data_IF_521151310478
#
_entry.id   IF_521151310478
#
_cell.length_a   1.000
_cell.length_b   1.000
_cell.length_c   1.000
_cell.angle_alpha   90.00
_cell.angle_beta   90.00
_cell.angle_gamma   90.00
#
_symmetry.space_group_name_H-M   'P 1'
#
loop_
_entity.id
_entity.type
_entity.pdbx_description
1 polymer ?
#
# COMPACT_ATOMS: atom_id res chain seq x y z
N UNK A 1 8.98 -9.62 -2.87
CA UNK A 1 7.64 -10.48 -3.76
C UNK A 1 7.77 -11.78 -2.95
N UNK A 2 8.62 -12.88 -2.19
CA UNK A 2 8.36 -14.13 -2.17
C UNK A 2 7.22 -14.12 -0.23
N UNK A 3 7.82 -12.96 0.05
CA UNK A 3 7.04 -12.97 1.68
C UNK A 3 5.50 -12.16 0.97
N UNK A 4 5.27 -11.73 0.34
CA UNK A 4 4.01 -11.01 0.35
C UNK A 4 3.02 -12.37 -0.36
N UNK A 5 3.84 -12.91 -1.00
CA UNK A 5 2.77 -14.21 -2.12
C UNK A 5 3.05 -15.22 -0.92
N UNK A 6 3.57 -15.39 0.34
CA UNK A 6 3.34 -16.29 1.23
C UNK A 6 2.38 -15.97 2.42
N UNK A 7 2.38 -14.73 2.52
CA UNK A 7 1.74 -13.65 3.31
C UNK A 7 0.17 -13.72 2.71
N UNK A 8 -0.29 -13.29 1.66
CA UNK A 8 -0.84 -12.58 0.86
C UNK A 8 -1.74 -13.77 0.19
N UNK A 9 -0.92 -14.92 -0.30
CA UNK A 9 -1.80 -15.95 -1.33
C UNK A 9 -1.64 -17.31 -0.50
N UNK A 10 -0.49 -17.76 -0.21
CA UNK A 10 -0.52 -19.49 0.56
C UNK A 10 -1.26 -19.27 1.39
N UNK A 11 -0.84 -18.03 2.64
CA UNK A 11 -1.25 -18.56 4.20
C UNK A 11 -2.72 -18.35 4.02
N UNK A 12 -3.68 -17.15 3.56
CA UNK A 12 -4.82 -17.53 3.23
C UNK A 12 -5.89 -18.45 2.49
N UNK A 13 -4.76 -18.84 1.52
CA UNK A 13 -5.19 -20.42 0.89
C UNK A 13 -5.08 -21.74 2.01
N UNK A 14 -4.29 -21.64 2.58
CA UNK A 14 -4.14 -22.65 3.64
C UNK A 14 -4.83 -23.15 5.14
N UNK A 15 -5.25 -21.65 5.55
CA UNK A 15 -6.17 -21.38 6.26
C UNK A 15 -7.66 -22.09 6.11
N UNK A 16 -8.11 -21.55 4.51
CA UNK A 16 -9.38 -22.18 4.28
C UNK A 16 -9.31 -23.71 4.03
N UNK A 17 -8.27 -24.03 3.29
CA UNK A 17 -8.34 -25.24 3.19
C UNK A 17 -8.19 -26.13 4.74
N UNK A 18 -7.67 -25.82 5.17
CA UNK A 18 -7.53 -26.02 6.82
C UNK A 18 -8.92 -26.22 7.63
N UNK A 19 -10.25 -25.14 7.27
CA UNK A 19 -11.31 -25.49 7.39
C UNK A 19 -12.19 -26.42 6.92
N UNK A 20 -11.80 -26.64 5.84
CA UNK A 20 -12.54 -27.60 4.45
C UNK A 20 -11.99 -28.74 5.17
N UNK A 21 -10.80 -29.49 4.87
CA UNK A 21 -10.34 -30.87 5.25
C UNK A 21 -9.66 -31.33 6.71
N UNK A 22 -9.41 -29.90 7.50
CA UNK A 22 -8.77 -30.63 8.81
C UNK A 22 -9.60 -29.69 9.77
N UNK A 23 -10.45 -29.70 10.38
CA UNK A 23 -11.73 -29.07 11.24
C UNK A 23 -11.48 -29.27 12.68
N UNK A 24 -11.39 -28.33 13.45
CA UNK A 24 -11.28 -28.76 14.87
C UNK A 24 -12.77 -28.97 15.49
N UNK A 25 -12.52 -30.36 16.46
CA UNK A 25 -13.96 -30.71 16.77
C UNK A 25 -14.02 -30.18 17.57
N UNK A 26 -16.00 -30.47 17.78
CA UNK A 26 -16.64 -29.73 18.19
C UNK A 26 -17.14 -28.34 17.59
N UNK A 27 -18.44 -27.92 18.23
CA UNK A 27 -19.15 -26.47 17.66
C UNK A 27 -18.17 -25.78 18.11
N UNK A 28 -18.04 -25.31 19.17
CA UNK A 28 -16.62 -24.52 20.00
C UNK A 28 -15.49 -24.51 19.22
N UNK A 29 -14.99 -25.61 18.76
CA UNK A 29 -13.71 -25.59 18.14
C UNK A 29 -13.47 -25.21 16.79
N UNK A 30 -14.45 -25.70 16.14
CA UNK A 30 -15.20 -25.52 14.52
C UNK A 30 -15.36 -23.39 14.89
N UNK A 31 -15.84 -23.38 15.28
CA UNK A 31 -16.48 -22.14 15.74
C UNK A 31 -14.77 -20.77 15.35
N UNK A 32 -14.57 -21.38 16.63
CA UNK A 32 -13.03 -20.52 16.90
C UNK A 32 -12.04 -20.45 15.69
N UNK A 33 -12.46 -22.01 15.06
CA UNK A 33 -11.29 -22.33 13.79
C UNK A 33 -11.74 -20.99 12.83
N UNK A 34 -13.11 -21.02 12.57
CA UNK A 34 -13.23 -20.22 11.71
C UNK A 34 -13.77 -18.51 11.85
N UNK A 35 -13.93 -18.17 12.68
CA UNK A 35 -13.98 -16.50 13.39
C UNK A 35 -11.92 -16.47 13.48
N UNK A 36 -11.40 -17.25 13.93
CA UNK A 36 -9.75 -16.90 13.91
C UNK A 36 -9.44 -16.41 12.17
N UNK A 37 -9.48 -17.72 11.14
CA UNK A 37 -9.58 -17.59 10.09
C UNK A 37 -10.26 -16.01 9.29
N UNK A 38 -11.39 -16.16 9.45
CA UNK A 38 -12.20 -15.16 9.19
C UNK A 38 -11.61 -13.07 9.41
N UNK A 39 -10.81 -13.57 10.76
CA UNK A 39 -10.38 -12.65 11.19
C UNK A 39 -9.12 -12.31 10.67
N UNK A 40 -7.99 -12.89 10.36
CA UNK A 40 -6.64 -13.14 9.43
C UNK A 40 -6.97 -12.76 8.54
N UNK A 41 -8.51 -13.65 7.60
CA UNK A 41 -8.43 -13.00 5.99
C UNK A 41 -8.55 -11.64 5.97
N UNK A 42 -9.28 -11.04 7.09
CA UNK A 42 -9.95 -9.71 7.08
C UNK A 42 -8.62 -8.69 7.42
N UNK A 43 -7.65 -9.10 8.08
CA UNK A 43 -6.40 -8.24 8.50
C UNK A 43 -5.81 -8.19 6.85
N UNK A 44 -5.85 -9.45 6.22
CA UNK A 44 -4.68 -9.38 4.81
C UNK A 44 -5.42 -8.28 4.23
N UNK A 45 -6.84 -8.77 4.23
CA UNK A 45 -7.76 -7.92 3.11
C UNK A 45 -7.64 -6.58 3.15
N UNK A 46 -7.36 -6.11 4.36
CA UNK A 46 -7.04 -4.47 4.74
C UNK A 46 -5.84 -3.93 4.57
N UNK A 47 -5.11 -4.69 5.06
CA UNK A 47 -3.67 -4.39 5.21
C UNK A 47 -2.67 -4.95 3.70
N UNK A 48 -2.86 -6.20 3.09
CA UNK A 48 -2.36 -6.38 2.05
C UNK A 48 -1.85 -5.52 1.36
N UNK A 49 -1.42 -6.04 0.17
CA UNK A 49 -0.27 -5.18 -0.64
C UNK A 49 -0.98 -5.51 -2.13
N UNK A 50 -2.65 -5.05 -2.71
CA UNK A 50 -3.37 -5.69 -4.12
C UNK A 50 -2.97 -5.04 -5.04
N UNK A 51 -1.85 -4.36 -5.29
CA UNK A 51 -1.17 -4.78 -6.61
C UNK A 51 -0.34 -5.47 -7.24
N UNK A 52 0.48 -6.10 -6.20
CA UNK A 52 1.49 -7.96 -6.91
C UNK A 52 0.10 -8.61 -7.09
N UNK A 53 -1.16 -8.86 -6.23
CA UNK A 53 -1.71 -10.09 -6.51
C UNK A 53 -3.07 -8.79 -6.81
N UNK A 54 -3.94 -9.13 -7.82
CA UNK A 54 -5.30 -8.51 -8.08
C UNK A 54 -6.17 -8.19 -6.91
N UNK A 55 -6.69 -7.14 -6.74
CA UNK A 55 -7.53 -6.32 -5.66
C UNK A 55 -8.68 -7.32 -5.51
N UNK A 56 -9.17 -7.93 -6.65
CA UNK A 56 -10.47 -9.04 -6.78
C UNK A 56 -9.89 -10.12 -5.63
N UNK A 57 -8.76 -10.65 -4.89
CA UNK A 57 -8.26 -11.97 -4.52
C UNK A 57 -9.07 -11.74 -2.83
N UNK A 58 -8.77 -11.14 -2.24
CA UNK A 58 -9.64 -11.02 -1.02
C UNK A 58 -11.03 -11.40 -0.98
N UNK A 59 -11.95 -10.88 -1.81
CA UNK A 59 -13.43 -11.32 -2.39
C UNK A 59 -13.47 -12.80 -2.82
N UNK A 60 -12.11 -13.24 -3.36
CA UNK A 60 -12.79 -14.55 -3.69
C UNK A 60 -12.10 -15.82 -2.53
N UNK A 61 -11.66 -15.01 -1.37
CA UNK A 61 -11.35 -15.41 -0.05
C UNK A 61 -12.30 -15.32 0.60
N UNK A 62 -13.13 -14.31 0.96
CA UNK A 62 -14.46 -14.85 1.29
C UNK A 62 -15.32 -15.43 0.63
N UNK A 63 -15.31 -15.78 -0.20
CA UNK A 63 -16.28 -16.56 -1.34
C UNK A 63 -15.98 -18.65 -0.57
N UNK A 64 -14.54 -18.21 -1.08
CA UNK A 64 -13.87 -20.06 -0.83
C UNK A 64 -14.34 -19.99 0.45
N UNK A 65 -13.90 -19.31 1.89
CA UNK A 65 -14.29 -19.40 2.95
C UNK A 65 -15.52 -19.58 3.64
N UNK A 66 -16.56 -18.98 3.28
CA UNK A 66 -18.23 -19.35 3.14
C UNK A 66 -17.98 -21.22 2.31
N UNK A 67 -17.61 -20.98 1.30
CA UNK A 67 -17.70 -22.63 0.52
C UNK A 67 -17.20 -23.61 1.31
N UNK A 68 -16.12 -23.66 1.92
CA UNK A 68 -14.95 -24.52 3.17
C UNK A 68 -15.93 -24.69 4.20
N UNK A 69 -16.39 -23.55 4.98
CA UNK A 69 -17.37 -24.07 6.02
C UNK A 69 -18.89 -24.35 5.60
N UNK A 70 -19.73 -24.27 4.62
CA UNK A 70 -20.52 -25.39 4.02
C UNK A 70 -19.93 -26.51 3.52
N UNK A 71 -18.95 -27.15 2.70
CA UNK A 71 -18.63 -28.23 2.85
C UNK A 71 -17.72 -29.13 4.02
N UNK A 72 -17.50 -28.80 5.15
CA UNK A 72 -17.13 -28.55 6.38
C UNK A 72 -17.93 -29.08 7.15
N UNK A 73 -18.90 -28.39 7.13
CA UNK A 73 -20.13 -28.66 7.94
C UNK A 73 -20.92 -30.31 7.20
N UNK A 74 -21.05 -30.71 5.95
CA UNK A 74 -21.41 -31.50 5.14
C UNK A 74 -20.74 -33.07 5.26
N UNK A 75 -19.35 -32.76 5.52
CA UNK A 75 -18.63 -33.84 5.73
C UNK A 75 -18.67 -34.17 7.63
N UNK A 76 -19.07 -33.26 8.19
CA UNK A 76 -18.63 -33.18 10.09
C UNK A 76 -19.59 -34.28 9.99
N UNK A 77 -20.96 -34.98 9.71
CA UNK A 77 -21.89 -36.55 9.61
C UNK A 77 -21.09 -37.40 9.28
N UNK A 78 -19.97 -37.70 8.76
CA UNK A 78 -19.65 -38.50 7.93
C UNK A 78 -17.80 -39.44 8.39
N UNK A 79 -17.28 -38.12 9.58
CA UNK A 79 -16.19 -38.41 10.02
C UNK A 79 -16.27 -38.97 11.40
N UNK A 80 -16.90 -40.45 11.66
CA UNK A 80 -15.87 -41.15 12.61
C UNK A 80 -14.60 -41.68 12.19
N UNK A 81 -13.23 -41.62 13.49
CA UNK A 81 -12.18 -42.02 13.16
C UNK A 81 -10.70 -41.26 13.84
N UNK A 82 -10.05 -41.42 14.41
CA UNK A 82 -9.07 -41.51 14.79
C UNK A 82 -8.90 -39.83 15.55
N UNK A 83 -8.94 -40.57 17.21
CA UNK A 83 -8.29 -39.81 17.65
C UNK A 83 -6.62 -38.86 17.78
N UNK A 84 -6.94 -37.82 17.27
CA UNK A 84 -5.35 -37.32 17.43
C UNK A 84 -4.98 -37.08 19.03
N UNK A 85 -4.08 -37.16 19.38
CA UNK A 85 -3.26 -36.63 20.95
C UNK A 85 -4.07 -35.60 21.40
N UNK A 86 -4.35 -35.35 23.11
CA UNK A 86 -4.96 -34.03 23.41
C UNK A 86 -3.76 -32.82 23.15
N UNK A 87 -2.85 -33.11 23.03
CA UNK A 87 -1.39 -31.91 22.78
C UNK A 87 -2.03 -31.59 21.36
N UNK A 88 -1.96 -32.15 20.26
CA UNK A 88 -2.42 -31.64 18.92
C UNK A 88 -3.09 -30.72 19.07
N UNK A 89 -3.75 -31.12 19.55
CA UNK A 89 -5.68 -30.65 19.42
C UNK A 89 -5.70 -29.47 20.57
N UNK A 90 -5.06 -29.13 21.61
CA UNK A 90 -4.98 -27.91 22.58
C UNK A 90 -3.72 -26.81 21.64
N UNK A 91 -3.03 -27.29 20.94
CA UNK A 91 -1.41 -26.65 20.03
C UNK A 91 -2.51 -25.86 19.24
N UNK A 92 -3.19 -26.77 18.29
CA UNK A 92 -4.03 -26.20 17.26
C UNK A 92 -4.87 -25.08 17.82
N UNK A 93 -5.79 -25.65 18.74
CA UNK A 93 -6.58 -24.53 19.54
C UNK A 93 -5.73 -23.19 19.60
N UNK A 94 -5.13 -23.25 20.54
CA UNK A 94 -4.03 -22.37 21.08
C UNK A 94 -3.34 -21.46 19.95
N UNK A 95 -2.99 -21.85 18.89
CA UNK A 95 -2.51 -21.71 17.26
C UNK A 95 -3.80 -20.35 16.61
N UNK A 96 -5.20 -21.15 16.60
CA UNK A 96 -6.19 -20.16 15.90
C UNK A 96 -6.51 -19.26 17.06
N UNK A 97 -6.71 -19.09 18.56
CA UNK A 97 -6.78 -18.23 19.39
C UNK A 97 -5.55 -17.22 19.12
N UNK A 98 -4.56 -17.52 19.15
CA UNK A 98 -3.75 -16.66 18.95
C UNK A 98 -3.95 -16.57 17.34
N UNK A 99 -3.50 -16.71 16.76
CA UNK A 99 -4.16 -16.06 14.97
C UNK A 99 -5.06 -14.89 15.22
N UNK A 100 -6.31 -16.03 15.66
CA UNK A 100 -7.35 -14.65 15.37
C UNK A 100 -7.33 -13.45 16.21
N UNK A 101 -6.60 -13.29 17.40
CA UNK A 101 -6.43 -12.41 18.43
C UNK A 101 -5.47 -11.23 17.14
N UNK A 102 -4.38 -11.79 16.86
CA UNK A 102 -3.52 -11.34 15.93
C UNK A 102 -3.92 -10.51 14.92
N UNK A 103 -4.80 -11.50 13.99
CA UNK A 103 -6.16 -11.00 12.96
C UNK A 103 -6.66 -9.65 13.37
N UNK A 104 -7.75 -9.83 14.29
CA UNK A 104 -8.42 -8.82 15.36
C UNK A 104 -7.57 -7.70 15.29
N UNK A 105 -6.23 -7.51 15.81
CA UNK A 105 -5.58 -6.52 16.16
C UNK A 105 -4.78 -5.79 15.19
N UNK A 106 -4.78 -6.55 14.21
CA UNK A 106 -4.09 -6.03 12.78
C UNK A 106 -5.44 -5.43 11.78
N UNK A 107 -6.42 -5.84 11.83
CA UNK A 107 -7.45 -5.01 11.28
C UNK A 107 -7.87 -4.18 11.41
N UNK A 108 -7.98 -4.30 12.93
CA UNK A 108 -8.52 -2.99 13.99
C UNK A 108 -7.22 -1.67 13.35
N UNK A 109 -6.20 -1.83 13.72
CA UNK A 109 -5.23 -1.07 13.04
C UNK A 109 -5.25 -0.56 11.92
N UNK A 110 -5.56 -1.35 10.63
CA UNK A 110 -6.03 -1.10 9.73
C UNK A 110 -6.91 -0.05 9.29
N UNK A 111 -7.70 -0.45 9.98
CA UNK A 111 -9.35 0.48 10.17
C UNK A 111 -9.12 1.74 10.92
N UNK A 112 -8.57 1.38 11.46
CA UNK A 112 -7.85 3.00 12.27
C UNK A 112 -7.06 3.92 11.45
N UNK A 113 -6.08 3.27 10.81
CA UNK A 113 -5.30 3.95 9.87
C UNK A 113 -6.05 4.44 8.53
N UNK A 114 -6.96 4.04 8.43
CA UNK A 114 -8.05 4.56 7.10
C UNK A 114 -9.05 5.36 7.75
N UNK A 115 -8.75 5.88 8.92
CA UNK A 115 -9.97 7.18 9.71
C UNK A 115 -9.04 8.30 8.93
N UNK A 116 -8.63 9.58 8.18
CA UNK A 116 -8.48 10.43 8.59
C UNK A 116 -7.71 11.06 9.57
N UNK A 117 -6.55 12.22 9.93
CA UNK A 117 -6.23 12.53 10.94
C UNK A 117 -7.30 13.56 11.61
N UNK A 118 -7.12 14.52 12.69
CA UNK A 118 -7.54 15.36 12.85
C UNK A 118 -6.98 16.54 12.47
N UNK A 119 -5.84 16.37 11.70
CA UNK A 119 -5.17 17.51 11.52
C UNK A 119 -5.41 18.27 10.23
N UNK A 120 -5.10 19.68 9.44
CA UNK A 120 -5.49 20.45 8.72
C UNK A 120 -5.12 19.44 7.31
N UNK A 121 -6.01 18.73 6.75
CA UNK A 121 -6.19 18.11 5.52
C UNK A 121 -5.60 18.83 4.33
N UNK A 122 -4.13 18.82 3.73
CA UNK A 122 -4.23 19.55 2.36
C UNK A 122 -4.70 18.47 1.12
N UNK A 123 -5.52 19.15 0.61
CA UNK A 123 -6.47 18.80 -0.24
C UNK A 123 -5.76 18.76 -1.84
N UNK A 124 -6.07 18.29 -2.55
CA UNK A 124 -5.09 18.22 -3.86
C UNK A 124 -6.01 17.83 -4.86
N UNK A 125 -5.61 18.06 -6.09
CA UNK A 125 -6.40 17.60 -7.57
C UNK A 125 -5.22 16.33 -7.63
N UNK A 126 -6.04 15.56 -8.18
CA UNK A 126 -5.47 14.24 -8.39
C UNK A 126 -4.29 14.28 -9.81
N UNK A 127 -3.10 13.64 -9.42
CA UNK A 127 -1.81 13.86 -10.34
C UNK A 127 -2.08 13.29 -11.74
N UNK A 128 -2.76 12.35 -11.83
CA UNK A 128 -2.66 11.84 -12.93
C UNK A 128 -3.83 11.37 -13.60
N UNK A 129 -4.13 11.12 -14.99
CA UNK A 129 -5.39 11.30 -15.77
C UNK A 129 -6.10 10.15 -15.77
N UNK A 130 -6.73 10.02 -17.01
CA UNK A 130 -7.46 8.75 -17.25
C UNK A 130 -6.66 7.24 -17.22
N UNK A 131 -7.01 6.69 -16.38
CA UNK A 131 -6.51 5.13 -15.54
C UNK A 131 -7.43 4.42 -14.64
N UNK A 132 -6.89 3.11 -14.50
CA UNK A 132 -7.24 2.52 -13.24
C UNK A 132 -6.03 2.47 -12.32
N UNK A 133 -5.97 3.05 -10.94
CA UNK A 133 -5.14 3.23 -9.92
C UNK A 133 -5.42 2.35 -8.64
N UNK A 134 -4.36 1.87 -7.94
CA UNK A 134 -4.13 1.47 -6.44
C UNK A 134 -3.43 1.77 -5.65
N UNK A 135 -3.50 2.21 -4.97
CA UNK A 135 -2.78 2.86 -3.84
C UNK A 135 -1.95 1.80 -3.23
N UNK A 136 -0.65 2.09 -3.09
CA UNK A 136 0.00 0.75 -2.67
C UNK A 136 0.33 1.76 -1.00
N UNK A 137 0.64 2.77 -0.86
CA UNK A 137 0.71 2.93 0.04
C UNK A 137 -0.14 4.78 0.49
N UNK A 138 -0.94 4.48 1.55
CA UNK A 138 -1.61 5.07 2.01
C UNK A 138 -2.57 5.29 3.35
N UNK A 139 -3.09 6.38 3.95
CA UNK A 139 -3.77 6.44 5.60
C UNK A 139 -2.69 6.21 6.47
N UNK A 140 -2.88 6.83 7.73
CA UNK A 140 -2.59 6.98 8.62
C UNK A 140 -1.84 6.00 9.80
N UNK A 141 -1.38 4.63 9.34
CA UNK A 141 -0.83 3.60 10.30
C UNK A 141 0.31 3.11 9.73
N UNK A 142 1.01 2.31 10.30
CA UNK A 142 2.56 1.55 9.49
C UNK A 142 1.89 0.63 8.92
N UNK A 143 1.03 -0.02 9.38
CA UNK A 143 0.67 -1.62 8.38
C UNK A 143 0.11 -0.96 7.03
N UNK A 144 -0.78 -0.09 7.04
CA UNK A 144 -1.19 0.25 5.88
C UNK A 144 -0.16 1.69 5.11
N UNK A 145 0.32 2.43 5.18
CA UNK A 145 1.26 3.02 4.93
C UNK A 145 2.91 3.01 5.58
N UNK A 146 3.98 2.77 4.39
CA UNK A 146 5.19 2.34 4.88
C UNK A 146 5.86 3.84 5.34
N UNK A 147 5.37 4.64 4.51
CA UNK A 147 6.06 5.96 5.00
C UNK A 147 5.88 6.34 6.44
N UNK A 148 4.85 6.20 7.40
CA UNK A 148 5.03 6.46 8.54
C UNK A 148 5.58 6.04 9.49
N UNK A 149 6.84 5.47 8.62
CA UNK A 149 7.87 5.00 10.06
C UNK A 149 8.76 6.14 10.13
N UNK A 150 8.43 7.15 9.38
CA UNK A 150 9.53 8.59 9.29
C UNK A 150 9.04 9.08 10.67
N UNK A 151 7.89 8.46 11.31
CA UNK A 151 7.67 9.79 12.53
C UNK A 151 8.30 8.77 13.62
N UNK A 152 8.65 8.12 13.86
CA UNK A 152 9.83 7.14 14.50
C UNK A 152 10.39 8.06 15.36
N UNK A 153 10.75 8.48 16.03
CA UNK A 153 12.20 9.43 16.76
C UNK A 153 13.26 8.87 17.12
N UNK A 154 13.03 7.39 16.83
CA UNK A 154 14.19 6.77 17.92
C UNK A 154 15.10 6.77 16.99
N UNK A 155 15.02 7.05 15.28
CA UNK A 155 15.51 6.66 14.37
C UNK A 155 15.82 8.00 13.96
N UNK A 156 17.55 8.66 14.04
CA UNK A 156 17.31 9.67 13.58
C UNK A 156 17.72 10.16 11.86
N UNK A 157 17.73 9.15 11.53
CA UNK A 157 17.89 9.48 9.81
C UNK A 157 16.08 9.64 9.28
N UNK A 158 15.57 9.41 9.80
CA UNK A 158 14.09 9.60 9.93
C UNK A 158 13.98 11.21 9.91
N UNK A 159 14.34 11.82 10.60
CA UNK A 159 14.21 13.32 11.14
C UNK A 159 14.27 14.51 9.46
N UNK A 160 15.32 13.72 9.00
CA UNK A 160 15.50 14.85 7.44
C UNK A 160 14.46 14.52 6.56
N UNK A 161 13.58 13.47 6.46
CA UNK A 161 12.75 13.03 5.72
C UNK A 161 11.44 12.46 6.12
N UNK A 162 10.73 13.20 7.04
CA UNK A 162 9.44 13.07 8.11
C UNK A 162 8.76 13.15 7.76
N UNK A 163 9.03 14.43 7.08
CA UNK A 163 7.85 14.88 5.77
C UNK A 163 7.03 14.19 4.83
N UNK A 164 7.76 12.99 4.65
CA UNK A 164 7.11 11.64 3.45
C UNK A 164 5.91 11.34 4.32
N UNK A 165 5.90 11.27 5.28
CA UNK A 165 4.51 10.69 6.18
C UNK A 165 3.53 10.77 5.93
N UNK A 166 2.70 10.03 5.33
CA UNK A 166 0.88 9.94 4.71
C UNK A 166 1.09 10.17 3.39
N UNK A 167 2.52 9.94 3.12
CA UNK A 167 2.91 10.25 1.62
C UNK A 167 1.97 8.85 0.94
N UNK A 168 1.45 9.01 0.00
CA UNK A 168 0.96 8.14 -1.10
C UNK A 168 1.78 8.00 -2.73
N UNK A 169 1.14 6.10 -2.67
CA UNK A 169 2.26 5.33 -3.50
C UNK A 169 1.14 4.77 -4.27
N UNK A 170 0.53 5.48 -5.64
CA UNK A 170 0.16 5.54 -6.60
C UNK A 170 0.33 4.47 -7.59
N UNK A 171 -0.13 3.28 -7.70
CA UNK A 171 0.23 1.94 -9.21
C UNK A 171 -0.94 2.10 -9.97
N UNK A 172 -0.81 2.17 -11.25
CA UNK A 172 -1.44 2.04 -12.33
C UNK A 172 -2.15 0.37 -12.49
N UNK A 173 -2.82 -0.52 -12.58
CA UNK A 173 -3.34 -2.10 -12.96
C UNK A 173 -4.22 -1.84 -14.41
N UNK A 174 -4.00 -2.79 -14.82
CA UNK A 174 -5.06 -3.22 -15.79
C UNK A 174 -6.76 -3.49 -15.09
N UNK A 175 -7.60 -3.62 -16.29
CA UNK A 175 -9.03 -4.18 -16.16
C UNK A 175 -8.89 -5.31 -15.31
N UNK A 176 -7.79 -6.25 -15.18
CA UNK A 176 -8.08 -7.37 -14.26
C UNK A 176 -7.14 -7.26 -12.85
N UNK A 177 -6.25 -6.36 -12.57
CA UNK A 177 -5.90 -5.64 -11.56
C UNK A 177 -4.24 -5.76 -11.59
N UNK A 178 -3.92 -6.29 -12.39
CA UNK A 178 -2.09 -6.30 -12.48
C UNK A 178 -1.16 -4.99 -13.08
N UNK A 179 -0.61 -4.98 -12.26
CA UNK A 179 0.50 -3.56 -12.49
C UNK A 179 1.50 -4.00 -13.42
N UNK A 180 1.77 -5.29 -13.75
CA UNK A 180 2.94 -5.28 -14.77
C UNK A 180 2.83 -6.38 -15.56
N UNK A 181 3.56 -6.48 -16.69
CA UNK A 181 3.64 -7.84 -17.41
C UNK A 181 4.80 -9.02 -16.69
N UNK A 182 3.76 -10.00 -15.90
CA UNK A 182 4.47 -10.69 -14.72
C UNK A 182 4.33 -10.16 -13.10
N UNK A 183 5.08 -11.29 -12.67
CA UNK A 183 5.07 -10.54 -10.96
C UNK A 183 6.37 -9.77 -10.78
N UNK A 184 7.30 -9.80 -11.53
CA UNK A 184 8.55 -8.55 -11.09
C UNK A 184 9.25 -8.67 -11.97
N UNK A 185 8.97 -7.99 -12.94
CA UNK A 185 9.51 -7.76 -14.18
C UNK A 185 10.67 -6.90 -13.98
N UNK A 186 12.39 -7.09 -14.22
CA UNK A 186 12.85 -5.86 -13.65
C UNK A 186 13.14 -4.61 -15.10
N UNK A 187 12.39 -4.84 -16.03
CA UNK A 187 12.23 -3.43 -16.86
C UNK A 187 11.54 -2.71 -16.30
N UNK A 188 11.62 -1.35 -15.86
CA UNK A 188 10.54 -0.67 -15.75
C UNK A 188 9.50 -0.39 -16.27
N UNK A 189 9.83 -0.47 -17.81
CA UNK A 189 8.80 -0.21 -19.44
C UNK A 189 7.52 -1.35 -19.16
N UNK A 190 7.68 -2.50 -18.21
CA UNK A 190 7.04 -3.31 -18.35
C UNK A 190 5.84 -3.00 -17.04
N UNK A 191 6.05 -2.17 -16.40
CA UNK A 191 5.10 -1.81 -15.17
C UNK A 191 4.12 -0.83 -15.94
N UNK A 192 2.69 -0.60 -16.08
CA UNK A 192 1.39 -0.07 -16.33
C UNK A 192 1.62 1.53 -16.03
N UNK A 193 1.94 2.15 -15.30
CA UNK A 193 1.93 3.36 -14.73
C UNK A 193 3.26 3.94 -15.10
N UNK A 194 4.73 2.62 -15.93
CA UNK A 194 5.64 3.83 -16.42
C UNK A 194 5.51 4.76 -17.30
N UNK A 195 6.48 6.20 -17.57
CA UNK A 195 5.97 6.49 -18.74
C UNK A 195 4.50 7.59 -18.25
N UNK A 196 3.33 7.27 -17.54
CA UNK A 196 2.32 8.15 -17.31
C UNK A 196 2.89 9.73 -16.95
N UNK A 197 1.93 10.55 -17.66
CA UNK A 197 2.00 12.01 -17.19
C UNK A 197 1.54 12.05 -16.06
N UNK A 198 2.55 13.25 -15.08
CA UNK A 198 2.23 13.78 -13.55
C UNK A 198 1.93 15.33 -14.44
N UNK A 199 0.79 15.59 -13.39
CA UNK A 199 0.07 17.25 -13.60
C UNK A 199 0.02 17.60 -11.90
N UNK A 200 0.18 18.92 -12.33
CA UNK A 200 0.06 19.88 -10.51
C UNK A 200 -0.68 19.81 -9.93
N UNK A 201 -0.65 18.83 -8.45
CA UNK A 201 -2.05 18.43 -7.66
C UNK A 201 -2.42 20.33 -7.37
N UNK A 202 -1.38 21.01 -7.44
CA UNK A 202 -1.94 22.54 -6.91
C UNK A 202 -1.03 23.62 -8.03
N UNK A 203 -1.96 24.84 -7.37
CA UNK A 203 -1.09 25.70 -8.20
C UNK A 203 -0.12 26.55 -7.20
N UNK A 204 1.05 26.77 -7.77
CA UNK A 204 2.52 27.12 -6.82
C UNK A 204 3.17 27.44 -7.74
N UNK A 205 4.51 27.44 -7.05
CA UNK A 205 6.19 27.96 -7.61
C UNK A 205 6.69 26.58 -7.41
N UNK A 206 7.59 26.37 -7.93
CA UNK A 206 8.12 25.19 -7.83
C UNK A 206 9.56 25.90 -7.07
N UNK A 207 9.55 25.00 -5.89
CA UNK A 207 10.59 25.28 -5.47
C UNK A 207 12.26 24.68 -5.52
N UNK A 208 12.01 23.59 -5.58
CA UNK A 208 13.04 22.66 -5.55
C UNK A 208 12.68 21.60 -7.17
N UNK A 209 13.81 21.42 -8.05
CA UNK A 209 13.63 20.18 -9.29
C UNK A 209 15.07 19.59 -9.21
N UNK A 210 14.95 18.75 -9.28
CA UNK A 210 16.06 17.39 -9.58
C UNK A 210 15.50 16.45 -10.97
N UNK A 211 16.07 16.63 -12.00
CA UNK A 211 16.32 15.97 -13.21
C UNK A 211 17.48 14.42 -13.39
N UNK A 212 17.66 14.14 -14.10
CA UNK A 212 18.64 13.45 -14.78
C UNK A 212 19.33 12.24 -13.88
N UNK A 213 18.64 11.86 -12.59
CA UNK A 213 18.74 10.75 -12.23
C UNK A 213 18.30 9.65 -13.09
N UNK A 214 18.98 8.35 -13.04
CA UNK A 214 18.60 7.32 -13.83
C UNK A 214 17.55 6.39 -13.28
N UNK A 215 16.97 5.90 -13.66
CA UNK A 215 15.91 4.34 -13.37
C UNK A 215 16.34 3.17 -13.38
N UNK A 216 16.10 2.67 -11.89
CA UNK A 216 16.65 1.32 -11.38
C UNK A 216 16.25 0.44 -11.91
N UNK A 217 16.72 -0.93 -12.67
CA UNK A 217 16.19 -1.69 -12.57
C UNK A 217 15.11 -2.64 -11.82
N UNK A 218 14.29 -2.86 -11.08
CA UNK A 218 13.50 -3.78 -10.53
C UNK A 218 14.18 -4.98 -10.23
N UNK A 219 14.58 -5.16 -8.86
CA UNK A 219 13.73 -3.90 -7.41
C UNK A 219 15.11 -3.39 -6.86
N UNK A 220 16.04 -3.83 -7.68
CA UNK A 220 17.36 -2.18 -7.51
C UNK A 220 16.85 -0.86 -6.92
N UNK A 221 17.07 -0.32 -6.10
CA UNK A 221 17.13 1.24 -5.93
C UNK A 221 17.73 2.16 -5.26
N UNK A 222 17.90 3.41 -5.72
CA UNK A 222 19.26 4.19 -5.47
C UNK A 222 18.74 4.91 -4.19
N UNK A 223 19.45 4.57 -2.73
CA UNK A 223 19.20 5.35 -1.36
C UNK A 223 19.94 6.83 -1.19
N UNK A 224 20.98 6.27 -2.36
CA UNK A 224 21.59 8.26 -2.45
C UNK A 224 20.84 9.38 -2.91
N UNK A 225 20.17 8.83 -3.80
CA UNK A 225 19.03 9.74 -4.78
C UNK A 225 17.71 9.52 -3.78
N UNK A 226 17.77 9.24 -2.49
CA UNK A 226 16.49 8.77 -1.49
C UNK A 226 15.20 9.22 -2.98
N UNK A 227 14.61 10.71 -3.33
CA UNK A 227 13.59 11.00 -3.92
C UNK A 227 13.65 10.61 -5.93
N UNK A 228 14.97 10.26 -6.06
CA UNK A 228 15.18 10.08 -7.21
C UNK A 228 14.97 11.54 -8.15
N UNK A 229 14.60 11.63 -9.02
CA UNK A 229 13.61 12.55 -10.17
C UNK A 229 12.54 13.36 -9.33
N UNK A 230 12.83 14.30 -8.93
CA UNK A 230 11.33 14.99 -8.17
C UNK A 230 11.07 16.79 -7.95
N UNK A 231 10.14 17.25 -7.81
CA UNK A 231 9.43 18.42 -8.45
C UNK A 231 8.76 18.38 -6.54
N UNK A 232 9.28 19.71 -6.23
CA UNK A 232 8.30 20.50 -5.30
C UNK A 232 7.97 21.45 -5.47
N UNK A 233 6.69 21.64 -5.05
CA UNK A 233 6.05 22.58 -5.32
C UNK A 233 5.29 23.12 -4.10
N UNK A 234 5.60 24.56 -3.92
CA UNK A 234 4.81 25.46 -2.88
C UNK A 234 3.75 25.60 -3.16
N UNK A 235 2.98 25.30 -2.95
CA UNK A 235 1.34 25.90 -2.77
C UNK A 235 1.08 26.54 -1.68
N UNK A 236 -0.66 26.85 -1.51
CA UNK A 236 -1.13 27.62 -0.41
C UNK A 236 -0.74 26.95 1.20
N UNK A 237 -1.01 25.81 0.88
CA UNK A 237 -0.82 25.32 2.30
C UNK A 237 -0.01 24.47 2.65
N UNK A 238 0.85 24.39 1.65
CA UNK A 238 1.75 23.14 2.21
C UNK A 238 3.16 23.23 0.97
N UNK A 239 4.14 22.70 1.16
CA UNK A 239 5.63 22.21 0.11
C UNK A 239 4.70 20.60 -0.27
N UNK A 240 4.44 20.71 -1.19
CA UNK A 240 3.80 19.16 -2.15
C UNK A 240 5.21 18.99 -2.91
N UNK A 241 5.29 17.40 -2.48
CA UNK A 241 6.35 16.92 -3.64
C UNK A 241 5.87 15.30 -4.00
N UNK A 242 6.46 15.85 -5.50
CA UNK A 242 6.10 14.71 -6.67
C UNK A 242 7.70 14.13 -6.91
N UNK A 243 7.59 12.77 -6.63
CA UNK A 243 9.08 12.01 -6.81
C UNK A 243 8.86 10.68 -7.60
N UNK A 244 10.12 10.34 -7.51
CA UNK A 244 10.35 8.72 -8.45
C UNK A 244 10.20 9.22 -9.78
N UNK A 245 10.10 10.02 -10.82
CA UNK A 245 10.25 10.79 -11.91
C UNK A 245 11.14 10.19 -12.94
N UNK A 246 10.16 9.83 -14.32
CA UNK A 246 11.40 9.76 -15.23
C UNK A 246 12.29 10.70 -15.62
N UNK A 247 13.77 10.14 -15.83
CA UNK A 247 14.56 10.82 -16.31
C UNK A 247 14.43 11.62 -17.80
N UNK A 248 15.10 13.07 -17.71
CA UNK A 248 14.96 13.47 -18.76
C UNK A 248 13.62 14.47 -18.90
N UNK A 249 12.45 13.85 -18.14
CA UNK A 249 11.15 14.13 -18.18
C UNK A 249 10.56 15.85 -17.39
N UNK A 250 11.37 16.32 -16.88
CA UNK A 250 11.20 17.41 -16.06
C UNK A 250 11.40 18.52 -16.72
N UNK A 251 10.82 19.47 -17.41
CA UNK A 251 11.36 20.85 -17.78
C UNK A 251 10.78 22.21 -16.91
N UNK A 252 11.11 22.01 -15.58
CA UNK A 252 10.29 22.58 -14.87
C UNK A 252 12.18 23.79 -13.96
N UNK A 253 11.77 24.28 -13.52
CA UNK A 253 12.58 24.96 -12.66
C UNK A 253 12.46 25.54 -11.27
N UNK A 254 13.62 25.66 -10.12
CA UNK A 254 13.00 26.53 -9.29
C UNK A 254 12.59 28.30 -9.46
N UNK A 255 11.73 28.19 -9.06
CA UNK A 255 10.95 29.67 -9.26
C UNK A 255 9.98 29.43 -10.60
N UNK A 256 9.55 28.56 -11.20
CA UNK A 256 8.70 28.92 -12.46
C UNK A 256 7.16 28.70 -11.61
N UNK A 257 6.35 28.88 -12.14
CA UNK A 257 4.84 29.17 -11.86
C UNK A 257 4.04 28.05 -12.85
N UNK A 258 3.59 27.31 -11.63
CA UNK A 258 2.52 26.45 -12.57
C UNK A 258 1.28 26.36 -12.06
N UNK A 259 0.11 26.15 -12.78
CA UNK A 259 -1.19 26.05 -12.41
C UNK A 259 -1.84 24.72 -12.14
N UNK A 260 -2.47 24.27 -11.61
CA UNK A 260 -3.35 23.28 -11.50
C UNK A 260 -3.31 22.31 -12.86
N UNK A 261 -2.78 21.40 -12.97
CA UNK A 261 -3.01 20.55 -14.16
C UNK A 261 -1.97 20.64 -15.35
N UNK A 262 -0.88 21.66 -15.03
CA UNK A 262 -0.02 21.81 -15.79
C UNK A 262 0.86 20.52 -15.53
N UNK A 263 1.98 20.43 -16.76
CA UNK A 263 2.46 19.22 -17.22
C UNK A 263 3.79 19.14 -16.13
N UNK A 264 4.10 18.46 -15.10
CA UNK A 264 5.40 18.24 -14.20
C UNK A 264 6.17 17.40 -15.07
N UNK A 265 6.03 16.10 -15.67
CA UNK A 265 6.85 15.32 -15.89
C UNK A 265 6.37 14.09 -15.98
N UNK A 266 7.07 12.59 -16.27
CA UNK A 266 6.60 11.42 -16.44
C UNK A 266 6.68 10.69 -15.29
N UNK A 267 6.10 9.72 -14.66
CA UNK A 267 6.04 8.25 -13.69
C UNK A 267 7.69 7.43 -14.53
N UNK A 268 8.50 7.44 -13.27
CA UNK A 268 9.62 6.47 -13.15
C UNK A 268 10.19 5.97 -12.89
N UNK A 269 10.86 5.35 -12.71
CA UNK A 269 11.75 4.49 -11.50
C UNK A 269 13.18 4.87 -10.82
N UNK A 270 13.50 5.92 -10.81
CA UNK A 270 14.92 6.50 -9.83
C UNK A 270 14.24 6.87 -8.69
N UNK A 271 15.80 6.78 -8.13
CA UNK A 271 16.14 7.24 -6.65
C UNK A 271 15.45 5.93 -5.96
N UNK A 272 15.27 5.83 -4.57
CA UNK A 272 14.39 4.77 -3.64
C UNK A 272 13.46 4.16 -3.81
N UNK A 273 13.25 3.98 -5.16
CA UNK A 273 11.52 3.25 -5.60
C UNK A 273 12.44 1.98 -5.80
N UNK A 274 11.42 0.68 -5.35
CA UNK A 274 11.01 -0.53 -5.87
C UNK A 274 10.77 -1.43 -6.63
N UNK A 275 9.73 -0.13 -6.91
CA UNK A 275 8.75 -0.31 -8.64
C UNK A 275 8.34 1.02 -9.02
N UNK A 276 8.35 1.00 -10.74
CA UNK A 276 7.43 2.18 -10.78
C UNK A 276 6.10 2.68 -10.56
N UNK A 277 5.98 3.71 -9.28
CA UNK A 277 4.83 4.25 -8.58
C UNK A 277 5.26 5.67 -8.62
N UNK A 278 3.95 6.62 -8.70
CA UNK A 278 4.10 8.02 -8.66
C UNK A 278 4.03 7.90 -6.64
N UNK A 279 4.80 8.91 -6.20
CA UNK A 279 4.88 8.92 -5.07
C UNK A 279 4.45 10.48 -4.72
N UNK A 280 3.36 10.65 -4.13
CA UNK A 280 3.32 12.59 -3.70
C UNK A 280 2.57 12.75 -2.11
N UNK A 281 3.62 13.51 -1.69
CA UNK A 281 3.05 14.07 -0.15
C UNK A 281 3.24 15.30 0.02
N UNK A 282 2.61 15.52 1.32
CA UNK A 282 2.49 17.03 1.74
C UNK A 282 3.38 17.84 2.90
N UNK A 283 4.06 18.84 3.19
CA UNK A 283 4.78 18.76 4.38
C UNK A 283 4.25 20.29 4.40
N UNK A 284 4.78 21.09 5.82
CA UNK A 284 5.43 22.25 5.67
C UNK A 284 6.34 22.30 5.00
N UNK A 285 7.19 23.74 4.74
CA UNK A 285 8.46 23.96 4.32
C UNK A 285 9.43 23.55 4.87
N UNK A 286 10.71 22.37 4.67
CA UNK A 286 11.49 22.07 4.68
C UNK A 286 12.71 22.90 5.26
N UNK A 287 13.61 22.65 5.73
CA UNK A 287 14.99 23.54 5.54
C UNK A 287 15.54 23.52 4.39
N UNK A 288 16.81 24.36 3.85
CA UNK A 288 17.05 24.42 2.67
C UNK A 288 18.25 23.40 2.72
N UNK A 289 18.99 22.58 3.44
CA UNK A 289 19.90 21.73 3.70
C UNK A 289 19.00 20.54 3.50
N UNK A 290 17.75 20.06 4.19
CA UNK A 290 16.86 18.95 4.33
C UNK A 290 15.39 19.44 3.86
N UNK A 291 14.96 19.49 2.81
CA UNK A 291 13.71 20.10 2.09
C UNK A 291 12.94 19.23 2.48
N UNK A 292 12.85 18.07 2.36
CA UNK A 292 12.37 16.60 2.95
C UNK A 292 11.76 16.80 4.39
N UNK A 293 12.28 17.64 4.99
CA UNK A 293 12.12 17.45 6.93
C UNK A 293 10.96 18.09 7.59
N UNK A 294 9.91 18.89 6.68
CA UNK A 294 9.21 19.21 7.25
C UNK A 294 8.27 18.67 7.68
N UNK A 295 7.17 19.45 8.60
CA UNK A 295 6.31 18.68 9.09
C UNK A 295 5.45 18.32 8.42
N UNK A 296 4.78 16.72 8.35
CA UNK A 296 4.47 15.74 7.26
C UNK A 296 2.56 16.31 7.56
N UNK A 297 2.03 16.25 6.58
CA UNK A 297 0.92 17.03 6.51
C UNK A 297 -0.13 15.69 5.95
N UNK A 298 -1.36 15.03 5.89
CA UNK A 298 -1.82 14.14 5.57
C UNK A 298 -2.79 14.94 3.57
N UNK A 299 -3.15 14.04 3.08
CA UNK A 299 -3.13 14.44 1.83
C UNK A 299 -4.93 13.93 1.40
N UNK A 300 -5.84 14.86 1.07
CA UNK A 300 -6.59 14.42 0.35
C UNK A 300 -6.93 14.15 -1.32
N UNK A 301 -7.62 13.98 -2.41
CA UNK A 301 -7.75 14.31 -3.45
C UNK A 301 -9.02 14.56 -3.71
N UNK A 302 -9.16 16.18 -3.98
CA UNK A 302 -10.76 16.25 -3.82
C UNK A 302 -11.68 15.72 -2.91
N UNK A 303 -11.00 16.14 -1.54
CA UNK A 303 -11.70 15.54 -0.50
C UNK A 303 -11.83 13.77 -0.11
N UNK A 304 -11.18 13.43 -0.99
CA UNK A 304 -11.15 11.93 -0.40
C UNK A 304 -9.52 11.42 -0.28
N UNK A 305 -9.45 11.03 1.35
CA UNK A 305 -8.88 11.32 2.03
C UNK A 305 -8.15 9.16 1.58
N UNK A 306 -7.49 9.13 0.17
CA UNK A 306 -6.83 7.66 0.21
C UNK A 306 -6.05 6.63 0.65
N UNK A 307 -6.32 5.82 1.28
CA UNK A 307 -5.61 4.77 1.94
C UNK A 307 -5.44 3.26 0.86
N UNK A 308 -4.49 2.80 1.55
CA UNK A 308 -3.84 1.07 0.69
C UNK A 308 -5.30 0.47 0.14
N UNK A 309 -5.30 -0.06 -0.71
CA UNK A 309 -5.56 -0.42 -1.82
C UNK A 309 -6.95 0.20 -2.07
N UNK A 310 -7.33 1.63 -1.70
CA UNK A 310 -8.42 2.04 -2.79
C UNK A 310 -8.18 2.09 -3.67
N UNK A 311 -9.22 2.35 -4.84
CA UNK A 311 -8.97 2.10 -6.18
C UNK A 311 -9.23 3.94 -6.48
N UNK A 312 -8.65 4.56 -7.94
CA UNK A 312 -9.22 5.19 -8.49
C UNK A 312 -9.15 5.40 -9.94
N UNK A 313 -10.57 5.96 -10.47
CA UNK A 313 -10.62 6.22 -11.90
C UNK A 313 -10.62 7.30 -11.89
N UNK A 314 -9.82 8.38 -12.25
CA UNK A 314 -9.88 9.79 -12.81
C UNK A 314 -10.91 9.81 -13.88
N UNK A 315 -11.83 10.88 -14.27
CA UNK A 315 -12.26 11.36 -15.18
C UNK A 315 -11.19 11.40 -16.13
#
# INVERSE_FOLDING_TARGET
>A
MALILALQLAAPLLLIFCIAFLPLRGRVGFGIQATATAAVLSAIALAGLWTVIPWWTPYAYGVLLVLAIAFSRGRAAARSIASRSSLVRRAALAFYVCAGGFGLYQAATALYGRIPPREDVVDLAFPLRAGRYVIANGGASININAHMRTLDPTVPRFLAWRGQSYGVDIVQVDPIGFRADGLLPSAPTAYRIYGAKVFAPCSGTVVFAIDGVPDMRVPETDRAHMLGNAVILRCAQADVVLAHLRPGSIRLAAGDRVDVGALIGEVGNSGNSDEPHLHIHAQSPGSARQPMSGKPLPVSFGAAYLVRNDRVNPP
#
